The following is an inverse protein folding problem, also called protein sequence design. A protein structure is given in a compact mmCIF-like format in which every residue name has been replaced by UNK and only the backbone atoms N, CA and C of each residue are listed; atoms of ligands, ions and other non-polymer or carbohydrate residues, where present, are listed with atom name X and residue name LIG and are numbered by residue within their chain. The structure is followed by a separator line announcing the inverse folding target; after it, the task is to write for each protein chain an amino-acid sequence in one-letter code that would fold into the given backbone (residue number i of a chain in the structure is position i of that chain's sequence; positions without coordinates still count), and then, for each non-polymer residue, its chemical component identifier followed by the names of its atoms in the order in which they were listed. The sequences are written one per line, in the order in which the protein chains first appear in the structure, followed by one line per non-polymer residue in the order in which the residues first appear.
data_IF_804998896477
#
_entry.id   IF_804998896477
#
_cell.length_a   1.000
_cell.length_b   1.000
_cell.length_c   1.000
_cell.angle_alpha   90.00
_cell.angle_beta   90.00
_cell.angle_gamma   90.00
#
_symmetry.space_group_name_H-M   'P 1'
#
loop_
_entity.id
_entity.type
_entity.pdbx_description
1 polymer ?
#
# COMPACT_ATOMS: atom_id res chain seq x y z
N UNK A 1 26.58 -0.94 -17.24
CA UNK A 1 24.90 -0.84 -16.57
C UNK A 1 24.63 0.20 -16.08
N UNK A 2 23.44 0.69 -16.22
CA UNK A 2 23.07 1.59 -15.70
C UNK A 2 21.90 1.08 -14.81
N UNK A 3 22.32 1.45 -12.87
CA UNK A 3 21.00 1.03 -12.36
C UNK A 3 19.85 2.23 -12.16
N UNK A 4 18.64 1.85 -11.96
CA UNK A 4 17.81 2.63 -12.27
C UNK A 4 16.72 2.43 -11.09
N UNK A 5 16.32 3.35 -10.23
CA UNK A 5 16.10 3.77 -8.86
C UNK A 5 14.44 4.13 -8.96
N UNK A 6 13.52 2.77 -8.70
CA UNK A 6 12.25 3.50 -8.62
C UNK A 6 11.57 3.69 -7.54
N UNK A 7 11.00 4.07 -6.60
CA UNK A 7 10.00 4.66 -5.90
C UNK A 7 8.60 3.92 -6.14
N UNK A 8 8.24 3.59 -5.30
CA UNK A 8 6.62 2.91 -4.90
C UNK A 8 5.90 3.52 -4.04
N UNK A 9 4.96 4.03 -3.93
CA UNK A 9 4.03 4.11 -2.43
C UNK A 9 3.28 2.74 -2.12
N UNK A 10 3.67 2.71 -1.20
CA UNK A 10 2.96 1.37 -0.36
C UNK A 10 2.01 1.61 1.04
N UNK A 11 0.85 0.97 0.72
CA UNK A 11 -0.33 1.25 2.34
C UNK A 11 -0.02 -0.17 2.77
N UNK A 12 -0.09 -0.05 4.13
CA UNK A 12 -0.06 -1.07 4.93
C UNK A 12 -1.20 -0.93 5.87
N UNK A 13 -1.78 -2.14 6.00
CA UNK A 13 -2.93 -2.34 7.03
C UNK A 13 -3.02 -3.45 7.85
N UNK A 14 -2.91 -3.32 9.40
CA UNK A 14 -2.38 -4.41 9.97
C UNK A 14 -4.43 -5.05 9.87
N UNK A 15 -3.68 -6.49 10.06
CA UNK A 15 -5.50 -6.89 9.80
C UNK A 15 -5.18 -7.96 11.33
N UNK A 16 -5.86 -7.79 11.95
CA UNK A 16 -5.64 -8.95 13.18
C UNK A 16 -6.94 -10.19 12.69
N UNK A 17 -6.23 -11.33 12.66
CA UNK A 17 -6.64 -13.05 12.46
C UNK A 17 -6.44 -13.91 13.78
N UNK A 18 -7.79 -14.13 14.76
CA UNK A 18 -7.51 -14.60 15.80
C UNK A 18 -6.93 -14.35 16.83
N UNK A 19 -5.46 -14.84 17.26
CA UNK A 19 -4.62 -14.26 18.13
C UNK A 19 -3.55 -13.49 17.53
N UNK A 20 -3.30 -12.97 16.19
CA UNK A 20 -2.30 -12.31 16.26
C UNK A 20 -2.84 -11.44 14.71
N UNK A 21 -1.81 -10.48 14.81
CA UNK A 21 -1.73 -9.62 14.12
C UNK A 21 -0.85 -9.50 12.43
N UNK A 22 -1.52 -9.86 11.40
CA UNK A 22 -0.86 -9.74 10.30
C UNK A 22 -1.08 -8.45 9.45
N UNK A 23 0.29 -7.97 8.73
CA UNK A 23 0.59 -6.43 7.86
C UNK A 23 -0.29 -6.86 6.90
N UNK A 24 -0.79 -6.07 5.81
CA UNK A 24 -1.37 -6.59 4.65
C UNK A 24 -0.81 -5.01 4.02
N UNK A 25 0.41 -5.21 2.27
CA UNK A 25 0.89 -4.27 1.81
C UNK A 25 0.19 -4.26 0.68
N UNK A 26 -0.08 -3.53 0.34
CA UNK A 26 -0.42 -2.85 -1.11
C UNK A 26 0.11 -1.30 -1.98
N UNK A 27 0.37 -1.94 -3.50
CA UNK A 27 1.24 -1.22 -3.63
C UNK A 27 -0.24 -0.34 -5.07
N UNK A 28 -0.15 0.51 -4.95
CA UNK A 28 -1.81 0.88 -5.80
C UNK A 28 -1.40 1.14 -7.37
N UNK A 29 0.08 1.60 -7.43
CA UNK A 29 0.30 1.52 -9.02
C UNK A 29 0.73 0.71 -9.76
N UNK A 30 0.91 -0.06 -9.18
CA UNK A 30 1.36 -1.60 -9.47
C UNK A 30 0.19 -2.56 -9.46
N UNK A 31 -0.70 -2.69 -8.15
CA UNK A 31 -1.70 -3.47 -8.06
C UNK A 31 -1.19 -5.25 -7.39
N UNK A 32 -0.21 -4.79 -6.86
CA UNK A 32 0.22 -6.30 -6.49
C UNK A 32 -0.09 -5.76 -4.86
N UNK A 33 0.27 -6.70 -4.01
CA UNK A 33 -0.33 -7.09 -2.80
C UNK A 33 0.81 -7.94 -2.06
N UNK A 34 0.93 -7.63 -0.75
CA UNK A 34 1.52 -8.80 0.14
C UNK A 34 1.46 -8.95 0.92
N UNK A 35 1.62 -9.71 2.21
CA UNK A 35 2.07 -10.20 4.08
C UNK A 35 2.50 -10.05 4.41
N UNK A 36 2.90 -9.64 5.90
CA UNK A 36 3.70 -10.08 6.76
C UNK A 36 3.42 -10.42 7.79
N UNK A 37 3.71 -10.77 8.93
CA UNK A 37 3.70 -10.59 10.86
C UNK A 37 4.44 -9.50 11.28
N UNK A 38 5.43 -8.68 10.56
CA UNK A 38 5.28 -7.47 11.03
C UNK A 38 5.14 -6.31 9.57
N UNK A 39 5.47 -5.07 10.38
CA UNK A 39 5.34 -4.57 8.80
C UNK A 39 7.14 -3.91 8.14
N UNK A 40 7.70 -4.61 8.85
CA UNK A 40 8.89 -4.42 7.79
C UNK A 40 8.92 -5.94 7.65
N UNK A 41 8.40 -6.95 7.64
CA UNK A 41 8.45 -8.67 6.98
C UNK A 41 7.52 -8.40 5.47
N UNK A 42 5.77 -7.09 6.01
CA UNK A 42 5.17 -7.17 4.90
C UNK A 42 6.18 -6.39 3.66
N UNK A 43 6.76 -4.97 4.64
CA UNK A 43 7.90 -4.36 3.15
C UNK A 43 8.57 -5.09 2.40
N UNK A 44 9.60 -6.18 3.24
CA UNK A 44 10.28 -6.53 2.53
C UNK A 44 10.16 -7.72 1.77
N UNK A 45 8.33 -8.89 2.01
CA UNK A 45 7.98 -9.76 1.14
C UNK A 45 7.39 -8.52 -0.33
N UNK A 46 6.77 -7.10 0.24
CA UNK A 46 6.13 -6.81 -1.27
C UNK A 46 7.37 -6.17 -2.64
N UNK A 47 8.19 -5.71 -1.73
CA UNK A 47 9.91 -5.55 -2.47
C UNK A 47 10.01 -6.70 -3.22
N UNK A 48 9.90 -7.84 -2.24
CA UNK A 48 10.49 -8.80 -4.12
C UNK A 48 9.32 -9.04 -4.36
N UNK A 49 8.55 -8.63 -4.38
CA UNK A 49 7.23 -9.27 -5.34
C UNK A 49 7.15 -7.66 -6.43
N UNK A 50 7.37 -6.72 -5.87
CA UNK A 50 7.14 -5.69 -6.73
C UNK A 50 8.76 -5.82 -8.06
N UNK A 51 9.61 -6.12 -7.54
CA UNK A 51 11.09 -6.35 -8.53
C UNK A 51 10.52 -7.53 -8.87
N UNK A 52 10.08 -8.81 -8.53
CA UNK A 52 9.56 -9.69 -9.33
C UNK A 52 8.41 -9.29 -10.81
N UNK A 53 7.62 -8.62 -10.32
CA UNK A 53 6.48 -8.24 -10.97
C UNK A 53 7.00 -7.20 -12.34
N UNK A 54 8.21 -6.01 -12.09
CA UNK A 54 8.59 -4.97 -12.69
C UNK A 54 9.26 -6.27 -13.71
N UNK A 55 10.87 -7.14 -13.15
CA UNK A 55 11.54 -7.82 -14.12
C UNK A 55 10.48 -8.46 -15.27
N UNK A 56 9.00 -8.64 -14.90
CA UNK A 56 8.20 -9.64 -16.08
C UNK A 56 8.01 -8.73 -16.81
N UNK A 57 7.30 -7.04 -16.64
CA UNK A 57 7.13 -6.46 -17.28
C UNK A 57 8.26 -6.24 -18.59
N UNK A 58 9.20 -5.76 -17.96
CA UNK A 58 10.66 -5.45 -18.45
C UNK A 58 10.54 -6.97 -19.42
N UNK A 59 10.47 -8.06 -19.33
CA UNK A 59 10.72 -9.07 -20.16
C UNK A 59 10.04 -9.23 -21.10
N UNK A 60 8.51 -8.70 -20.63
CA UNK A 60 7.55 -9.15 -21.67
C UNK A 60 7.41 -7.50 -22.66
N UNK A 61 8.56 -6.19 -22.70
CA UNK A 61 8.46 -5.60 -23.17
C UNK A 61 7.51 -4.33 -22.92
N UNK A 62 6.58 -4.77 -21.66
CA UNK A 62 5.22 -3.68 -21.23
C UNK A 62 6.01 -2.68 -20.32
N UNK A 63 5.41 -1.52 -20.96
CA UNK A 63 5.74 -0.03 -20.12
C UNK A 63 6.05 -0.21 -18.74
N UNK A 64 6.64 0.20 -17.36
CA UNK A 64 6.84 -0.29 -16.04
C UNK A 64 6.05 1.21 -15.58
N UNK A 65 4.56 1.23 -14.94
CA UNK A 65 4.35 2.06 -14.33
C UNK A 65 5.35 2.77 -13.08
N UNK A 66 4.96 3.78 -13.25
CA UNK A 66 6.14 4.41 -11.78
C UNK A 66 5.11 5.63 -11.50
N UNK A 67 5.63 5.48 -9.63
CA UNK A 67 4.90 6.42 -9.14
C UNK A 67 4.95 8.00 -9.07
N UNK A 68 4.38 8.83 -9.47
CA UNK A 68 4.84 10.26 -9.20
C UNK A 68 4.81 10.85 -7.83
N UNK A 69 5.01 11.14 -6.96
CA UNK A 69 4.84 11.53 -5.77
C UNK A 69 4.73 12.89 -5.56
N UNK A 70 5.79 13.85 -6.84
CA UNK A 70 5.53 15.20 -6.67
C UNK A 70 4.19 15.52 -7.25
N UNK A 71 2.91 14.69 -7.68
CA UNK A 71 2.14 15.30 -8.25
C UNK A 71 0.99 14.80 -6.91
N UNK A 72 1.15 13.99 -6.16
CA UNK A 72 -0.06 13.58 -5.18
C UNK A 72 0.37 14.07 -3.80
N UNK A 73 -1.12 14.74 -3.43
CA UNK A 73 -1.22 15.33 -2.32
C UNK A 73 -1.97 14.43 -1.45
N UNK A 74 -2.01 14.08 -0.26
CA UNK A 74 -2.67 13.71 0.45
C UNK A 74 -3.01 14.27 1.61
N UNK A 75 -4.08 14.66 1.83
CA UNK A 75 -4.76 15.31 2.64
C UNK A 75 -5.72 15.08 3.38
N UNK A 76 -6.02 15.16 4.98
CA UNK A 76 -7.14 14.61 5.83
C UNK A 76 -7.64 15.71 6.12
N UNK A 77 -9.39 15.40 6.09
CA UNK A 77 -10.35 16.67 6.44
C UNK A 77 -10.87 16.30 7.64
N UNK A 78 -11.16 17.05 8.39
CA UNK A 78 -12.27 17.05 9.96
C UNK A 78 -13.98 17.53 9.74
N UNK A 79 -14.20 16.47 9.75
CA UNK A 79 -16.25 16.41 9.93
C UNK A 79 -16.55 16.34 11.21
N UNK A 80 -17.78 17.66 11.41
CA UNK A 80 -17.97 18.00 12.87
C UNK A 80 -19.21 17.23 12.66
N UNK A 81 -19.70 16.59 13.35
CA UNK A 81 -21.22 16.49 12.83
C UNK A 81 -22.35 16.56 14.11
N UNK A 82 -23.14 17.57 14.38
CA UNK A 82 -24.27 17.77 15.19
C UNK A 82 -25.18 16.97 14.63
N UNK A 83 -25.29 16.55 16.05
CA UNK A 83 -26.22 15.61 16.02
C UNK A 83 -27.23 15.06 17.39
N UNK A 84 -28.54 14.56 17.37
CA UNK A 84 -28.84 14.35 18.65
C UNK A 84 -28.28 13.61 19.61
N UNK A 85 -28.75 12.91 20.75
CA UNK A 85 -28.07 12.55 21.61
C UNK A 85 -27.15 11.39 21.36
N UNK A 86 -28.09 10.88 20.82
CA UNK A 86 -27.19 9.40 19.94
C UNK A 86 -25.94 9.42 19.14
N UNK A 87 -24.84 8.70 19.70
CA UNK A 87 -23.68 8.63 18.88
C UNK A 87 -23.69 8.10 17.70
N UNK A 88 -23.34 8.54 16.63
CA UNK A 88 -23.62 8.16 15.05
C UNK A 88 -22.79 6.72 15.41
N UNK A 89 -22.83 5.90 14.39
CA UNK A 89 -22.35 4.88 13.83
C UNK A 89 -21.36 4.74 13.12
N UNK A 90 -19.71 4.45 13.28
CA UNK A 90 -18.61 5.02 12.60
C UNK A 90 -18.28 3.99 12.12
N UNK A 91 -18.09 3.64 10.80
CA UNK A 91 -17.26 2.14 10.73
C UNK A 91 -15.88 2.36 9.90
N UNK A 92 -15.08 1.90 11.00
CA UNK A 92 -13.79 1.68 10.69
C UNK A 92 -13.21 1.15 9.15
N UNK A 93 -12.81 1.48 8.18
CA UNK A 93 -12.62 0.55 7.23
C UNK A 93 -11.25 0.83 7.10
#
# INVERSE_FOLDING_TARGET
MQTQILNYRIIIEPEKMDRKTVYNAYCPTLGVADWGNSVEESIKNIQSLIKFHIECLLEDKIEVPVDNLDKEIVASTRISIKGSNEKPQVMLG
#
